data_IF_521728933096
#
_entry.id   IF_521728933096
#
_cell.length_a   1.000
_cell.length_b   1.000
_cell.length_c   1.000
_cell.angle_alpha   90.00
_cell.angle_beta   90.00
_cell.angle_gamma   90.00
#
_symmetry.space_group_name_H-M   'P 1'
#
loop_
_entity.id
_entity.type
_entity.pdbx_description
1 polymer ?
#
# COMPACT_ATOMS: atom_id res chain seq x y z
N UNK A 1 27.40 3.64 2.72
CA UNK A 1 26.38 5.00 2.26
C UNK A 1 27.07 5.48 0.99
N UNK A 2 26.40 5.36 0.14
CA UNK A 2 26.92 7.16 -0.94
C UNK A 2 25.96 8.03 0.02
N UNK A 3 26.82 9.04 -0.61
CA UNK A 3 26.81 10.96 0.16
C UNK A 3 25.22 11.11 -1.07
N UNK A 4 24.17 11.42 -0.77
CA UNK A 4 23.22 12.22 -1.28
C UNK A 4 23.96 13.28 -1.81
N UNK A 5 24.28 13.79 -3.00
CA UNK A 5 24.10 15.41 -3.45
C UNK A 5 23.47 16.22 -3.21
N UNK A 6 24.14 17.58 -3.09
CA UNK A 6 22.96 19.05 -3.04
C UNK A 6 22.57 19.05 -3.88
N UNK A 7 22.44 18.64 -5.35
CA UNK A 7 21.61 18.67 -6.69
C UNK A 7 20.51 17.81 -6.23
N UNK A 8 21.02 16.65 -5.92
CA UNK A 8 19.56 15.28 -6.09
C UNK A 8 19.01 16.10 -4.41
N UNK A 9 19.33 16.10 -3.50
CA UNK A 9 18.38 16.84 -2.55
C UNK A 9 17.26 17.88 -2.96
N UNK A 10 17.72 18.80 -3.72
CA UNK A 10 17.48 20.26 -4.53
C UNK A 10 16.17 20.03 -5.41
N UNK A 11 17.21 18.71 -6.22
CA UNK A 11 16.05 18.56 -7.75
C UNK A 11 14.51 17.50 -7.05
N UNK A 12 15.16 16.51 -5.91
CA UNK A 12 13.42 15.96 -5.04
C UNK A 12 12.72 16.98 -4.27
N UNK A 13 13.50 17.92 -3.94
CA UNK A 13 12.63 18.69 -3.23
C UNK A 13 11.39 19.78 -4.13
N UNK A 14 12.20 19.98 -5.05
CA UNK A 14 11.61 20.79 -5.97
C UNK A 14 10.44 20.19 -7.17
N UNK A 15 10.70 19.50 -7.13
CA UNK A 15 9.23 17.55 -7.83
C UNK A 15 8.66 17.52 -7.06
N UNK A 16 9.11 16.96 -5.70
CA UNK A 16 7.79 16.00 -5.12
C UNK A 16 7.27 16.76 -3.61
N UNK A 17 7.77 18.06 -2.90
CA UNK A 17 7.98 19.29 -2.18
C UNK A 17 7.81 18.59 -0.77
N UNK A 18 9.49 17.87 -0.72
CA UNK A 18 9.16 16.98 0.45
C UNK A 18 10.86 17.10 0.28
N UNK A 19 11.68 16.96 1.64
CA UNK A 19 13.18 16.89 1.86
C UNK A 19 13.13 15.12 1.46
N UNK A 20 14.36 15.05 1.10
CA UNK A 20 15.22 14.23 0.66
C UNK A 20 15.80 13.62 1.89
N UNK A 21 15.71 12.65 2.31
CA UNK A 21 16.42 12.43 4.12
C UNK A 21 15.58 12.11 5.28
N UNK A 22 14.26 12.16 5.23
CA UNK A 22 13.20 12.44 6.01
C UNK A 22 12.69 10.60 6.40
N UNK A 23 13.79 9.86 5.93
CA UNK A 23 13.86 8.30 6.61
C UNK A 23 14.46 7.38 7.74
N UNK A 24 15.03 8.35 8.33
CA UNK A 24 15.08 7.69 10.09
C UNK A 24 14.22 7.84 10.45
N UNK A 25 13.25 6.97 10.21
CA UNK A 25 11.77 6.31 11.18
C UNK A 25 12.00 4.91 10.82
N UNK A 26 12.35 4.18 12.30
CA UNK A 26 12.41 2.81 13.14
C UNK A 26 11.73 2.06 11.88
N UNK A 27 10.55 2.28 11.46
CA UNK A 27 9.35 1.64 10.49
C UNK A 27 10.09 1.56 9.56
N UNK A 28 10.70 2.10 8.74
CA UNK A 28 11.21 2.15 6.81
C UNK A 28 12.45 1.01 6.85
N UNK A 29 11.89 0.09 5.93
CA UNK A 29 12.63 -1.29 5.67
C UNK A 29 14.46 -0.65 4.90
N UNK A 30 15.12 -0.69 5.58
CA UNK A 30 16.43 -0.01 5.48
C UNK A 30 17.27 -1.43 4.54
N UNK A 31 16.85 -2.40 4.14
CA UNK A 31 17.45 -3.46 3.19
C UNK A 31 17.70 -2.77 1.83
N UNK A 32 19.23 -2.98 1.25
CA UNK A 32 19.19 -2.94 -0.13
C UNK A 32 18.92 -4.26 -0.26
N UNK A 33 18.21 -4.56 -1.15
CA UNK A 33 17.76 -5.54 -1.94
C UNK A 33 18.96 -5.74 -2.95
N UNK A 34 20.36 -5.97 -2.86
CA UNK A 34 21.18 -6.76 -3.59
C UNK A 34 20.57 -7.43 -4.73
N UNK A 35 20.26 -7.22 -5.90
CA UNK A 35 20.40 -7.80 -7.46
C UNK A 35 21.22 -9.05 -7.17
N UNK A 36 20.94 -10.16 -6.91
CA UNK A 36 21.94 -11.46 -7.29
C UNK A 36 21.86 -11.61 -8.99
N UNK A 37 22.44 -11.34 -10.04
CA UNK A 37 22.04 -12.30 -11.25
C UNK A 37 22.35 -13.86 -10.67
N UNK A 38 21.42 -14.31 -10.91
CA UNK A 38 21.61 -15.80 -11.61
C UNK A 38 22.34 -15.92 -12.64
N UNK A 39 24.12 -16.48 -12.25
CA UNK A 39 24.32 -17.66 -13.28
C UNK A 39 24.94 -18.85 -12.38
N UNK A 40 24.59 -20.11 -13.25
CA UNK A 40 24.89 -21.49 -13.03
C UNK A 40 26.70 -21.71 -12.69
N UNK A 41 26.68 -22.79 -11.66
CA UNK A 41 28.18 -23.01 -11.79
C UNK A 41 28.73 -23.38 -10.40
N UNK A 42 28.59 -24.99 -10.57
CA UNK A 42 28.89 -25.72 -9.35
C UNK A 42 30.04 -25.79 -9.18
N UNK A 43 30.67 -25.79 -8.00
CA UNK A 43 31.88 -26.42 -7.19
C UNK A 43 31.50 -26.18 -5.58
N UNK A 44 32.10 -27.58 -5.62
CA UNK A 44 31.63 -27.67 -3.69
C UNK A 44 32.45 -27.33 -2.92
N UNK A 45 32.71 -26.57 -2.20
CA UNK A 45 34.22 -26.80 -0.85
C UNK A 45 33.29 -26.65 0.81
N UNK A 46 33.16 -27.50 1.58
CA UNK A 46 32.89 -27.32 2.90
C UNK A 46 33.36 -25.84 3.30
N UNK A 47 32.23 -25.30 4.21
CA UNK A 47 33.06 -24.28 4.67
C UNK A 47 31.88 -24.53 6.38
N UNK A 48 33.15 -23.92 7.32
CA UNK A 48 32.75 -24.39 8.66
C UNK A 48 31.45 -23.54 9.47
N UNK A 49 30.62 -24.26 9.90
CA UNK A 49 29.05 -23.64 10.46
C UNK A 49 29.56 -22.92 11.83
N UNK A 50 29.95 -21.95 11.89
CA UNK A 50 29.45 -21.00 12.96
C UNK A 50 29.94 -19.77 12.40
N UNK A 51 28.88 -18.93 12.17
CA UNK A 51 28.76 -17.32 12.97
C UNK A 51 26.99 -17.33 12.41
N UNK A 52 26.23 -17.46 13.22
CA UNK A 52 24.66 -16.95 13.04
C UNK A 52 25.00 -15.75 14.25
N UNK A 53 25.16 -14.33 13.48
CA UNK A 53 25.01 -13.52 14.34
C UNK A 53 23.30 -13.17 14.85
N UNK A 54 23.22 -13.62 15.84
CA UNK A 54 21.67 -13.80 16.81
C UNK A 54 21.42 -12.10 16.44
N UNK A 55 20.39 -11.78 16.14
CA UNK A 55 19.09 -10.55 16.12
C UNK A 55 19.12 -10.35 18.18
N UNK A 56 20.00 -9.07 18.23
CA UNK A 56 20.73 -8.48 19.69
C UNK A 56 18.85 -8.01 20.22
N UNK A 57 18.14 -7.88 19.27
CA UNK A 57 16.38 -6.88 20.06
C UNK A 57 15.90 -8.33 20.06
N UNK A 58 15.61 -9.74 20.45
CA UNK A 58 15.05 -10.48 21.26
C UNK A 58 14.69 -10.29 22.62
N UNK A 59 14.16 -9.89 23.26
CA UNK A 59 14.01 -9.45 24.66
C UNK A 59 13.38 -11.01 24.64
N UNK A 60 13.75 -11.55 25.86
CA UNK A 60 13.90 -12.56 26.11
C UNK A 60 11.85 -13.34 26.79
N UNK A 61 11.33 -13.91 26.61
CA UNK A 61 9.57 -13.75 26.63
C UNK A 61 9.32 -13.60 28.32
N UNK A 62 8.56 -12.34 28.65
CA UNK A 62 7.99 -12.80 29.99
C UNK A 62 6.81 -14.62 30.35
N UNK A 63 7.32 -14.66 31.29
CA UNK A 63 7.15 -16.10 31.68
C UNK A 63 5.84 -16.29 31.03
N UNK A 64 4.87 -15.76 30.69
CA UNK A 64 3.32 -16.73 30.53
C UNK A 64 3.41 -15.69 28.46
N UNK A 65 2.56 -16.37 27.81
CA UNK A 65 2.48 -16.02 26.79
C UNK A 65 1.22 -15.06 26.20
N UNK A 66 1.76 -13.42 25.79
CA UNK A 66 0.47 -12.79 25.56
C UNK A 66 -0.36 -13.48 24.93
N UNK A 67 -2.01 -13.32 25.37
CA UNK A 67 -3.16 -13.88 24.13
C UNK A 67 -3.31 -12.31 23.12
N UNK A 68 -3.51 -12.61 22.12
CA UNK A 68 -3.98 -12.08 20.89
C UNK A 68 -5.12 -11.61 21.22
N UNK A 69 -5.76 -10.04 21.84
CA UNK A 69 -7.04 -9.60 21.27
C UNK A 69 -7.48 -9.10 20.13
N UNK A 70 -8.55 -8.45 19.75
CA UNK A 70 -8.79 -8.91 18.18
C UNK A 70 -8.29 -7.50 17.85
N UNK A 71 -7.73 -6.54 18.10
CA UNK A 71 -6.76 -5.50 17.68
C UNK A 71 -5.51 -6.17 17.16
N UNK A 72 -4.41 -6.71 18.29
CA UNK A 72 -3.56 -7.34 17.80
C UNK A 72 -3.60 -8.34 16.87
N UNK A 73 -4.38 -8.92 16.82
CA UNK A 73 -4.40 -10.32 15.95
C UNK A 73 -5.39 -9.62 14.38
N UNK A 74 -5.51 -8.44 14.71
CA UNK A 74 -6.37 -7.71 12.91
C UNK A 74 -4.94 -7.05 12.61
N UNK A 75 -4.00 -6.65 13.40
CA UNK A 75 -3.05 -6.34 13.01
C UNK A 75 -1.68 -6.95 12.69
N UNK A 76 -1.70 -7.88 13.31
CA UNK A 76 -0.80 -9.30 12.81
C UNK A 76 -1.28 -9.71 11.34
N UNK A 77 -2.65 -9.97 11.15
CA UNK A 77 -2.96 -10.61 10.04
C UNK A 77 -2.88 -9.43 8.70
N UNK A 78 -2.74 -8.01 8.97
CA UNK A 78 -2.40 -6.72 7.78
C UNK A 78 -0.99 -6.78 7.94
N UNK A 79 0.35 -7.03 8.65
CA UNK A 79 1.53 -7.34 8.64
C UNK A 79 1.78 -8.56 7.99
N UNK A 80 1.16 -9.09 7.62
CA UNK A 80 0.97 -10.38 7.12
C UNK A 80 0.89 -10.81 5.71
N UNK A 81 -0.34 -9.23 5.30
CA UNK A 81 -0.92 -9.16 3.89
C UNK A 81 -2.19 -10.34 3.81
N UNK A 82 -2.49 -11.22 4.64
CA UNK A 82 -3.56 -12.37 4.77
C UNK A 82 -4.66 -11.97 3.52
N UNK A 83 -4.81 -12.96 2.61
CA UNK A 83 -6.45 -12.84 2.32
C UNK A 83 -7.66 -13.01 3.38
N UNK A 84 -8.75 -13.19 3.12
CA UNK A 84 -9.68 -13.55 4.06
C UNK A 84 -9.12 -14.93 4.28
N UNK A 85 -9.42 -15.76 3.54
CA UNK A 85 -9.82 -17.51 4.07
C UNK A 85 -8.69 -17.37 4.68
N UNK A 86 -7.22 -17.05 4.26
CA UNK A 86 -5.81 -17.26 5.19
C UNK A 86 -6.08 -16.33 6.60
N UNK A 87 -6.55 -15.34 6.68
CA UNK A 87 -6.90 -15.10 7.74
C UNK A 87 -7.31 -14.99 9.09
N UNK A 88 -8.69 -15.97 8.76
CA UNK A 88 -9.62 -16.82 8.80
C UNK A 88 -8.82 -18.18 9.25
N UNK A 89 -8.09 -18.49 8.48
CA UNK A 89 -7.34 -20.16 9.06
C UNK A 89 -6.86 -19.37 10.06
N UNK A 90 -6.10 -18.95 10.21
CA UNK A 90 -4.95 -18.35 10.94
C UNK A 90 -5.42 -17.92 12.71
N UNK A 91 -6.62 -17.42 12.25
CA UNK A 91 -7.44 -17.05 13.61
C UNK A 91 -7.97 -18.26 14.00
N UNK A 92 -8.62 -18.76 12.99
CA UNK A 92 -8.70 -20.28 13.43
C UNK A 92 -7.89 -20.94 14.53
N UNK A 93 -6.58 -21.38 13.93
CA UNK A 93 -5.63 -22.41 14.16
C UNK A 93 -4.89 -21.11 15.95
N UNK A 94 -4.79 -20.03 15.92
CA UNK A 94 -4.58 -19.27 17.11
C UNK A 94 -5.26 -19.40 18.13
N UNK A 95 -7.31 -19.95 17.82
CA UNK A 95 -8.20 -19.66 18.87
C UNK A 95 -7.93 -21.48 19.50
N UNK A 96 -7.65 -22.25 18.46
CA UNK A 96 -7.49 -23.77 18.89
C UNK A 96 -6.05 -23.90 20.13
N UNK A 97 -4.73 -23.28 19.46
CA UNK A 97 -3.69 -22.97 20.69
C UNK A 97 -4.12 -22.05 21.94
N UNK A 98 -5.37 -21.59 22.25
CA UNK A 98 -5.85 -20.51 23.19
C UNK A 98 -4.44 -19.39 23.32
N UNK A 99 -4.45 -18.98 21.97
CA UNK A 99 -3.78 -17.38 21.40
C UNK A 99 -4.62 -16.52 22.10
N UNK A 100 -5.60 -16.48 22.11
CA UNK A 100 -6.80 -15.63 21.48
C UNK A 100 -7.44 -14.73 23.16
N UNK A 101 -7.61 -14.15 23.32
CA UNK A 101 -8.69 -13.46 24.15
C UNK A 101 -10.19 -14.11 23.95
N UNK A 102 -10.64 -14.47 24.58
CA UNK A 102 -12.02 -14.86 25.15
C UNK A 102 -13.19 -13.98 23.81
N UNK A 103 -13.11 -12.76 23.96
CA UNK A 103 -14.10 -11.63 22.97
C UNK A 103 -13.71 -12.04 21.46
N UNK A 104 -12.39 -12.71 20.99
CA UNK A 104 -11.68 -12.41 19.58
C UNK A 104 -12.60 -13.51 18.71
N UNK A 105 -12.82 -12.31 17.51
CA UNK A 105 -14.05 -12.87 16.77
C UNK A 105 -13.38 -13.64 15.72
N UNK A 106 -12.84 -15.07 15.32
CA UNK A 106 -12.50 -15.84 14.20
C UNK A 106 -13.23 -15.30 12.89
N UNK A 107 -14.44 -15.40 12.83
CA UNK A 107 -15.35 -15.37 11.41
C UNK A 107 -15.78 -13.69 10.69
N UNK A 108 -14.86 -12.64 11.68
CA UNK A 108 -15.24 -11.35 11.16
C UNK A 108 -14.64 -11.56 9.60
N UNK A 109 -13.34 -12.29 9.37
CA UNK A 109 -12.35 -11.96 8.10
C UNK A 109 -13.54 -12.26 7.11
N UNK A 110 -14.58 -12.76 7.13
CA UNK A 110 -15.16 -13.33 6.23
C UNK A 110 -16.14 -12.42 5.32
N UNK A 111 -16.56 -11.73 6.35
CA UNK A 111 -17.70 -10.41 6.17
C UNK A 111 -16.73 -9.05 6.78
N UNK A 112 -15.76 -8.86 6.44
CA UNK A 112 -15.14 -7.24 7.09
C UNK A 112 -15.38 -6.34 6.40
N UNK A 113 -15.50 -6.69 5.07
CA UNK A 113 -16.05 -5.50 4.06
C UNK A 113 -17.37 -5.42 3.62
N UNK A 114 -18.01 -6.13 4.21
CA UNK A 114 -19.56 -6.01 3.74
C UNK A 114 -20.43 -4.69 4.64
N UNK A 115 -19.69 -4.03 5.09
CA UNK A 115 -20.16 -2.64 5.62
C UNK A 115 -19.94 -1.49 4.49
N UNK A 116 -19.28 -1.93 4.20
CA UNK A 116 -18.30 -0.56 3.15
C UNK A 116 -18.88 -1.16 1.72
N UNK A 117 -19.84 -2.12 1.59
CA UNK A 117 -19.79 -2.81 0.11
C UNK A 117 -21.02 -1.64 -0.92
N UNK A 118 -21.78 -1.12 0.46
CA UNK A 118 -22.56 -0.21 -0.35
C UNK A 118 -22.33 0.95 -0.79
N UNK A 119 -20.93 1.50 -0.22
CA UNK A 119 -20.55 3.08 -0.84
C UNK A 119 -20.09 2.46 -1.94
N UNK A 120 -19.91 1.21 -2.79
CA UNK A 120 -19.03 0.86 -4.14
C UNK A 120 -20.26 0.53 -4.72
N UNK A 121 -19.83 0.94 -6.38
CA UNK A 121 -20.82 0.30 -7.16
C UNK A 121 -19.81 -0.28 -8.69
N UNK A 122 -20.30 -1.22 -9.02
CA UNK A 122 -19.68 -2.04 -10.25
C UNK A 122 -20.45 -1.55 -11.12
N UNK A 123 -19.42 -0.82 -12.41
CA UNK A 123 -19.89 -0.48 -13.93
C UNK A 123 -18.73 -1.08 -14.31
N UNK A 124 -19.40 -1.83 -15.92
CA UNK A 124 -18.15 -2.23 -16.91
C UNK A 124 -16.95 -2.87 -16.30
N UNK A 125 -17.01 -3.38 -15.28
CA UNK A 125 -15.66 -4.05 -14.38
C UNK A 125 -15.35 -2.80 -13.71
N UNK A 126 -15.23 -1.64 -13.29
CA UNK A 126 -14.92 -0.82 -13.08
C UNK A 126 -15.54 -0.76 -11.06
N UNK A 127 -14.91 -1.13 -10.08
CA UNK A 127 -15.41 -1.14 -9.02
C UNK A 127 -14.54 0.61 -8.64
N UNK A 128 -16.10 1.40 -7.93
CA UNK A 128 -16.12 2.32 -7.62
C UNK A 128 -16.84 3.27 -6.54
N UNK A 129 -16.11 3.89 -5.82
CA UNK A 129 -17.03 4.94 -4.76
C UNK A 129 -17.20 6.12 -5.22
N UNK A 130 -18.52 6.19 -5.81
CA UNK A 130 -19.17 7.88 -5.79
C UNK A 130 -19.20 8.63 -5.02
N UNK A 131 -19.47 8.38 -3.43
CA UNK A 131 -19.69 9.22 -2.66
C UNK A 131 -18.46 8.66 -1.25
N UNK A 132 -17.81 9.98 -1.30
CA UNK A 132 -16.44 9.45 -0.45
C UNK A 132 -16.30 10.44 0.88
N UNK A 133 -17.64 11.28 1.22
CA UNK A 133 -17.62 12.19 2.18
C UNK A 133 -18.24 10.74 3.05
N UNK A 134 -19.37 9.89 2.58
CA UNK A 134 -19.95 8.92 3.68
C UNK A 134 -19.17 7.44 3.39
N UNK A 135 -18.25 7.06 2.43
CA UNK A 135 -17.13 6.39 3.21
C UNK A 135 -16.53 6.59 3.79
N UNK A 136 -16.50 7.95 4.15
CA UNK A 136 -15.03 8.49 4.77
C UNK A 136 -15.26 8.69 6.73
N UNK A 137 -16.72 8.82 6.20
CA UNK A 137 -17.73 8.87 7.47
C UNK A 137 -17.54 8.18 7.91
N UNK A 138 -17.80 6.71 7.34
CA UNK A 138 -18.30 5.21 7.88
C UNK A 138 -16.69 4.71 8.37
N UNK A 139 -15.80 4.81 8.11
CA UNK A 139 -14.64 4.63 8.45
C UNK A 139 -13.85 5.54 9.77
N UNK A 140 -14.98 6.54 10.26
CA UNK A 140 -14.60 7.19 11.06
C UNK A 140 -13.95 8.76 11.12
N UNK A 141 -14.00 8.96 9.85
CA UNK A 141 -13.13 10.56 9.28
C UNK A 141 -14.10 11.33 9.28
N UNK A 142 -15.33 12.26 10.16
CA UNK A 142 -15.93 12.97 10.35
C UNK A 142 -15.82 14.41 9.46
N UNK A 143 -14.70 14.74 9.44
CA UNK A 143 -14.12 15.75 9.41
C UNK A 143 -12.96 16.33 8.32
N UNK A 144 -14.35 15.52 7.45
CA UNK A 144 -13.34 15.16 5.37
C UNK A 144 -13.19 16.62 5.03
N UNK A 145 -11.84 16.96 4.28
CA UNK A 145 -11.66 18.11 3.93
C UNK A 145 -10.52 18.39 2.45
N UNK A 146 -11.12 18.26 1.47
CA UNK A 146 -10.37 17.47 -0.02
C UNK A 146 -8.85 18.28 0.10
N UNK A 147 -8.60 19.11 0.80
CA UNK A 147 -7.03 19.72 0.69
C UNK A 147 -6.42 18.60 1.29
N UNK A 148 -6.80 18.31 2.77
CA UNK A 148 -5.34 17.13 3.15
C UNK A 148 -5.67 15.96 2.62
N UNK A 149 -5.92 15.56 1.19
CA UNK A 149 -5.78 14.36 0.28
C UNK A 149 -5.43 14.59 -0.41
N UNK A 150 -4.67 13.39 -1.43
CA UNK A 150 -4.56 13.43 -2.43
C UNK A 150 -5.00 12.25 -3.40
N UNK A 151 -5.14 12.25 -4.70
CA UNK A 151 -5.63 11.27 -5.61
C UNK A 151 -4.50 10.53 -6.45
N UNK A 152 -4.14 9.30 -5.32
CA UNK A 152 -2.93 8.34 -6.79
C UNK A 152 -4.07 7.66 -7.38
N UNK A 153 -3.56 7.78 -8.53
CA UNK A 153 -3.98 7.33 -10.19
C UNK A 153 -2.88 6.00 -10.12
N UNK A 154 -2.85 4.54 -9.82
CA UNK A 154 -1.74 3.18 -10.72
C UNK A 154 -2.49 2.79 -11.63
N UNK A 155 -1.68 2.45 -12.71
CA UNK A 155 -1.76 1.70 -13.78
C UNK A 155 -0.99 0.42 -14.09
N UNK A 156 -1.30 -0.85 -14.26
CA UNK A 156 -0.38 -2.02 -14.33
C UNK A 156 -0.91 -1.90 -16.15
N UNK A 157 -0.40 -3.09 -16.81
CA UNK A 157 -1.14 -3.36 -17.78
C UNK A 157 -2.30 -4.21 -17.34
N UNK A 158 -2.67 -5.03 -16.64
CA UNK A 158 -3.28 -5.76 -16.13
C UNK A 158 -4.66 -5.21 -15.09
N UNK A 159 -4.52 -3.86 -14.81
CA UNK A 159 -5.33 -3.19 -13.68
C UNK A 159 -5.31 -1.70 -13.68
N UNK A 160 -6.46 -1.34 -13.51
CA UNK A 160 -6.70 0.27 -12.81
C UNK A 160 -6.63 0.56 -10.98
N UNK A 161 -6.17 1.37 -10.72
CA UNK A 161 -5.89 1.18 -8.62
C UNK A 161 -6.58 2.91 -8.50
N UNK A 162 -7.23 3.33 -7.67
CA UNK A 162 -7.57 4.45 -7.72
C UNK A 162 -7.73 4.57 -6.05
N UNK A 163 -6.57 5.40 -5.50
CA UNK A 163 -6.55 5.24 -3.62
C UNK A 163 -6.27 6.57 -3.29
N UNK A 164 -6.82 7.44 -2.28
CA UNK A 164 -6.77 8.27 -1.83
C UNK A 164 -5.79 8.32 -0.41
N UNK A 165 -4.91 9.10 -0.49
CA UNK A 165 -4.08 9.24 0.54
C UNK A 165 -4.06 10.49 1.31
N UNK A 166 -3.91 10.34 2.33
CA UNK A 166 -4.07 11.81 3.36
C UNK A 166 -2.67 12.39 3.16
N UNK A 167 -2.65 13.87 3.44
CA UNK A 167 -0.99 14.20 3.29
C UNK A 167 -0.22 14.39 4.50
N UNK A 168 -0.58 13.82 5.44
CA UNK A 168 0.06 13.69 6.47
C UNK A 168 0.34 11.97 7.02
N UNK A 169 -0.11 11.38 6.43
CA UNK A 169 -0.42 9.99 6.53
C UNK A 169 -0.85 9.63 7.86
N UNK A 170 -1.94 10.58 8.48
CA UNK A 170 -2.58 10.15 9.49
C UNK A 170 -3.24 8.76 9.32
N UNK A 171 -3.91 8.41 8.27
CA UNK A 171 -4.75 7.35 7.63
C UNK A 171 -4.36 6.70 6.87
N UNK A 172 -4.42 5.44 7.09
CA UNK A 172 -4.24 3.88 5.72
C UNK A 172 -4.60 5.06 4.52
N UNK A 173 -3.69 4.12 3.72
CA UNK A 173 -4.76 4.17 1.85
C UNK A 173 -5.85 3.79 1.52
N UNK A 174 -6.92 4.98 1.42
CA UNK A 174 -8.27 4.22 1.00
C UNK A 174 -8.27 4.22 -0.09
N UNK A 175 -8.54 2.60 -0.56
CA UNK A 175 -9.04 2.33 -1.99
C UNK A 175 -9.98 2.88 -2.60
N UNK A 176 -10.22 4.04 -3.46
CA UNK A 176 -11.29 4.43 -4.18
C UNK A 176 -12.11 4.01 -5.57
N UNK A 177 -11.58 2.99 -5.98
CA UNK A 177 -11.47 2.86 -7.41
C UNK A 177 -10.63 1.20 -7.84
N UNK A 178 -11.29 0.46 -8.14
CA UNK A 178 -10.14 -0.64 -8.63
C UNK A 178 -10.84 -1.28 -10.14
N UNK A 179 -9.84 -1.84 -11.11
CA UNK A 179 -10.29 -2.66 -11.88
C UNK A 179 -9.52 -3.80 -12.66
N UNK A 180 -9.75 -4.85 -13.07
CA UNK A 180 -8.63 -5.55 -13.50
C UNK A 180 -8.94 -5.60 -15.39
N UNK A 181 -10.36 -5.29 -15.49
CA UNK A 181 -10.48 -5.05 -17.37
C UNK A 181 -9.86 -3.99 -17.67
N UNK A 182 -9.92 -2.56 -17.16
CA UNK A 182 -9.83 -1.26 -17.63
C UNK A 182 -8.57 -1.47 -17.57
N UNK A 183 -7.62 -1.13 -18.06
CA UNK A 183 -5.84 -0.31 -18.36
C UNK A 183 -6.01 1.28 -18.50
N UNK A 184 -4.64 2.02 -18.40
CA UNK A 184 -4.18 3.01 -18.51
C UNK A 184 -4.68 3.75 -20.05
N UNK A 185 -5.62 4.29 -20.21
CA UNK A 185 -6.39 4.54 -21.80
C UNK A 185 -7.33 6.00 -20.74
N UNK A 186 -7.57 7.40 -21.54
CA UNK A 186 -7.75 8.26 -21.46
C UNK A 186 -8.96 8.46 -21.01
N UNK A 187 -10.31 7.39 -21.79
CA UNK A 187 -11.87 7.41 -21.69
C UNK A 187 -11.56 6.42 -20.43
N UNK A 188 -11.20 5.89 -19.66
CA UNK A 188 -10.79 5.13 -18.65
C UNK A 188 -10.94 5.72 -17.30
N UNK A 189 -9.69 6.70 -17.35
CA UNK A 189 -9.20 7.69 -16.59
C UNK A 189 -10.51 8.52 -16.54
N UNK A 190 -11.09 9.25 -18.17
CA UNK A 190 -11.72 10.08 -17.23
C UNK A 190 -13.12 9.73 -17.00
N UNK A 191 -13.79 8.32 -16.93
CA UNK A 191 -14.61 7.62 -16.62
C UNK A 191 -15.12 7.95 -14.80
N UNK A 192 -13.53 7.31 -14.63
CA UNK A 192 -13.26 6.87 -12.73
C UNK A 192 -13.74 8.83 -12.82
N UNK A 193 -12.17 9.49 -13.20
CA UNK A 193 -12.61 10.95 -12.29
C UNK A 193 -14.11 11.41 -12.65
N UNK A 194 -14.79 11.18 -13.10
CA UNK A 194 -16.34 11.86 -13.69
C UNK A 194 -17.17 10.79 -12.46
N UNK A 195 -16.98 9.86 -11.95
CA UNK A 195 -17.91 9.21 -11.37
C UNK A 195 -17.55 9.41 -9.41
N UNK A 196 -16.06 9.84 -9.33
CA UNK A 196 -15.87 10.28 -8.09
C UNK A 196 -15.91 11.69 -7.80
N UNK A 197 -16.69 12.05 -8.63
CA UNK A 197 -16.89 13.66 -8.92
C UNK A 197 -15.55 14.54 -8.65
N UNK A 198 -14.55 14.04 -9.47
CA UNK A 198 -13.46 14.90 -8.93
C UNK A 198 -13.16 16.47 -8.97
N UNK A 199 -13.67 17.44 -9.70
CA UNK A 199 -14.21 18.47 -9.41
C UNK A 199 -15.04 19.22 -8.47
N UNK A 200 -15.63 18.52 -7.60
CA UNK A 200 -15.68 19.19 -6.69
C UNK A 200 -14.95 18.73 -5.20
N UNK A 201 -13.67 17.71 -5.85
CA UNK A 201 -12.41 17.99 -4.62
C UNK A 201 -11.55 18.94 -4.64
N UNK A 202 -10.81 18.45 -6.17
CA UNK A 202 -9.83 19.02 -6.80
C UNK A 202 -8.49 18.61 -5.59
N UNK A 203 -8.60 17.23 -5.78
CA UNK A 203 -7.36 16.94 -4.76
C UNK A 203 -6.38 16.54 -5.81
N UNK A 204 -4.81 17.01 -5.70
CA UNK A 204 -3.69 16.37 -5.92
C UNK A 204 -3.60 15.42 -7.08
N UNK A 205 -3.76 15.20 -7.94
CA UNK A 205 -3.65 13.40 -8.64
C UNK A 205 -2.01 13.75 -8.85
N UNK A 206 -1.99 12.27 -7.85
CA UNK A 206 -0.29 11.49 -7.86
C UNK A 206 -0.35 10.38 -9.03
N UNK A 207 0.59 10.48 -9.43
CA UNK A 207 0.22 9.13 -10.63
C UNK A 207 1.81 8.62 -10.47
N UNK A 208 2.22 7.54 -11.08
CA UNK A 208 3.68 7.01 -11.77
C UNK A 208 4.36 7.63 -12.86
N UNK A 209 5.40 7.84 -12.95
CA UNK A 209 5.61 7.94 -14.11
C UNK A 209 5.64 7.56 -15.80
N UNK A 210 5.09 6.62 -15.81
CA UNK A 210 4.29 5.66 -16.73
C UNK A 210 3.15 6.25 -17.28
N UNK A 211 2.32 6.46 -16.34
CA UNK A 211 1.06 7.15 -16.00
C UNK A 211 1.11 9.36 -16.72
N UNK A 212 2.43 9.39 -16.08
CA UNK A 212 2.74 11.03 -16.54
C UNK A 212 2.94 10.66 -18.27
N UNK A 213 3.55 9.82 -18.36
CA UNK A 213 4.16 9.58 -19.81
C UNK A 213 3.04 9.41 -20.78
N UNK A 214 1.75 8.50 -20.30
CA UNK A 214 0.43 8.48 -20.70
C UNK A 214 -0.09 10.11 -20.83
N UNK A 215 -0.15 10.83 -20.30
CA UNK A 215 -0.96 11.83 -19.68
C UNK A 215 -0.63 13.11 -20.39
N UNK A 216 0.69 13.09 -20.69
CA UNK A 216 1.47 13.84 -21.37
C UNK A 216 1.71 13.59 -23.02
N UNK A 217 0.83 12.49 -23.77
CA UNK A 217 1.16 11.95 -24.59
C UNK A 217 2.82 11.41 -25.33
N UNK A 218 3.65 11.29 -24.52
CA UNK A 218 4.60 10.88 -24.22
C UNK A 218 5.57 9.45 -24.83
N UNK A 219 6.30 8.98 -25.70
CA UNK A 219 5.86 7.54 -26.10
C UNK A 219 5.85 6.66 -25.16
N UNK A 220 4.93 5.98 -25.27
CA UNK A 220 4.85 4.41 -24.37
C UNK A 220 6.24 3.62 -24.62
N UNK A 221 6.55 3.40 -23.85
CA UNK A 221 7.49 2.13 -23.49
C UNK A 221 8.69 2.32 -22.77
N UNK A 222 9.65 1.37 -22.62
CA UNK A 222 10.70 1.91 -22.08
C UNK A 222 11.71 2.69 -22.74
N UNK A 223 11.44 4.46 -22.62
CA UNK A 223 11.82 5.38 -23.21
C UNK A 223 12.91 5.18 -22.39
N UNK A 224 14.53 5.32 -23.06
CA UNK A 224 15.66 5.15 -22.58
C UNK A 224 16.06 6.55 -21.36
N UNK A 225 15.84 7.72 -22.23
CA UNK A 225 15.92 8.87 -21.44
C UNK A 225 14.57 9.94 -21.62
N UNK A 226 13.47 9.97 -20.40
CA UNK A 226 12.51 10.36 -20.43
C UNK A 226 12.71 11.58 -19.89
N UNK A 227 12.44 12.54 -20.57
CA UNK A 227 12.76 14.46 -19.71
C UNK A 227 11.49 14.84 -18.94
N UNK A 228 11.42 15.08 -17.85
CA UNK A 228 9.93 15.55 -17.93
C UNK A 228 10.64 17.20 -17.32
N UNK A 229 9.70 18.03 -17.91
CA UNK A 229 10.63 19.77 -17.23
C UNK A 229 10.03 20.66 -16.56
#
# INVERSE_FOLDING_TARGET
MQNITEFVNRAYHAYFKVKLGDQDKSWAPHKFLGFYDDEDGANSEEVNDHDCEYDVDFQGPSSEPSLFNQEELNDLIRDLDLSKESSELLASRLKENNLLHQGTKVTIYRYREQEFQQYFCEKNGLVVCPNIEDLLLAMGIPNYNPSDWRLFIESSKRSLKCVLLHNGNIFGSIPIGYSVKLKEEYNNVKEILEIINYSAHDWVICVDLKMVDFLLGQQSGFTKYPCFL
#
